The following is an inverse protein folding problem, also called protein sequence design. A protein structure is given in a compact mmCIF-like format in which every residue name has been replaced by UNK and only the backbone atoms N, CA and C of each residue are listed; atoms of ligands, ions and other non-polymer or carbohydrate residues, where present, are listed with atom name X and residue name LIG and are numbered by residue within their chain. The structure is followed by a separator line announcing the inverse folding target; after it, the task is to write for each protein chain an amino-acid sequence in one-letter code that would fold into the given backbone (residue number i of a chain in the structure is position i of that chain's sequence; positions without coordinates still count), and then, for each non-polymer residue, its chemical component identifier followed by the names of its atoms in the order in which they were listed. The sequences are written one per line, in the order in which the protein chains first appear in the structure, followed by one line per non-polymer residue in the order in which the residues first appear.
data_IF_510658927118
#
_entry.id   IF_510658927118
#
_cell.length_a   1.000
_cell.length_b   1.000
_cell.length_c   1.000
_cell.angle_alpha   90.00
_cell.angle_beta   90.00
_cell.angle_gamma   90.00
#
_symmetry.space_group_name_H-M   'P 1'
#
loop_
_entity.id
_entity.type
_entity.pdbx_description
1 polymer ?
#
# COMPACT_ATOMS: atom_id res chain seq x y z
N UNK A 1 -1.72 33.77 60.10
CA UNK A 1 -1.70 32.82 59.14
C UNK A 1 -0.93 33.42 57.91
N UNK A 2 0.38 33.05 57.38
CA UNK A 2 0.73 33.62 55.85
C UNK A 2 0.38 32.44 54.87
N UNK A 3 -0.10 33.00 53.77
CA UNK A 3 -1.17 32.24 52.93
C UNK A 3 0.13 31.30 52.01
N UNK A 4 0.51 30.32 52.03
CA UNK A 4 1.02 29.21 50.71
C UNK A 4 1.42 30.23 49.71
N UNK A 5 2.61 30.37 49.20
CA UNK A 5 2.46 30.50 47.54
C UNK A 5 2.72 29.34 47.07
N UNK A 6 1.70 28.76 46.23
CA UNK A 6 1.89 27.45 45.08
C UNK A 6 3.30 27.93 44.18
N UNK A 7 4.36 27.09 44.15
CA UNK A 7 5.15 27.21 43.32
C UNK A 7 4.32 26.76 41.79
N UNK A 8 4.79 27.27 40.69
CA UNK A 8 4.61 26.86 39.45
C UNK A 8 4.68 25.47 38.93
N UNK A 9 4.21 24.77 38.51
CA UNK A 9 4.62 23.45 38.03
C UNK A 9 5.81 23.43 37.07
N UNK A 10 7.29 23.05 37.21
CA UNK A 10 7.92 23.28 36.01
C UNK A 10 7.31 22.50 35.36
N UNK A 11 7.11 22.85 34.05
CA UNK A 11 6.77 22.48 32.44
C UNK A 11 7.99 21.72 32.17
N UNK A 12 7.66 20.66 31.79
CA UNK A 12 8.69 19.46 31.49
C UNK A 12 9.24 19.81 30.08
N UNK A 13 10.19 19.81 29.90
CA UNK A 13 10.18 20.34 28.69
C UNK A 13 10.26 19.52 27.25
N UNK A 14 9.60 19.91 26.60
CA UNK A 14 9.32 19.61 25.05
C UNK A 14 10.19 18.53 25.23
N UNK A 15 9.77 17.26 24.33
CA UNK A 15 10.64 16.44 23.79
C UNK A 15 10.96 16.63 22.81
N UNK A 16 12.57 16.63 22.08
CA UNK A 16 13.32 16.49 21.28
C UNK A 16 12.54 15.90 20.36
N UNK A 17 11.96 17.07 19.02
CA UNK A 17 11.57 16.45 18.08
C UNK A 17 12.75 15.18 16.87
N UNK A 18 13.93 15.54 17.47
CA UNK A 18 14.85 14.83 16.48
C UNK A 18 15.02 13.65 17.52
N UNK A 19 14.41 12.85 18.39
CA UNK A 19 14.63 11.92 19.19
C UNK A 19 13.85 10.64 19.38
N UNK A 20 12.77 10.62 18.13
CA UNK A 20 11.62 9.94 18.20
C UNK A 20 12.43 8.53 18.02
N UNK A 21 12.41 7.41 18.41
CA UNK A 21 12.67 6.17 18.16
C UNK A 21 11.21 5.85 18.09
N UNK A 22 10.39 5.93 16.70
CA UNK A 22 9.23 5.77 16.45
C UNK A 22 9.73 3.96 17.16
N UNK A 23 7.96 3.99 17.82
CA UNK A 23 8.63 2.35 18.20
C UNK A 23 7.70 1.27 17.20
N UNK A 24 7.29 1.84 16.67
CA UNK A 24 6.63 1.76 14.90
C UNK A 24 6.82 2.17 13.71
N UNK A 25 7.22 1.25 12.98
CA UNK A 25 7.55 1.84 11.61
C UNK A 25 6.28 1.68 11.07
N UNK A 26 5.78 2.39 10.67
CA UNK A 26 4.01 2.10 9.29
C UNK A 26 4.81 1.70 8.14
N UNK A 27 3.99 1.01 7.55
CA UNK A 27 4.19 1.03 5.88
C UNK A 27 3.13 2.09 5.33
N UNK A 28 2.80 2.45 6.08
CA UNK A 28 1.42 3.84 5.74
C UNK A 28 2.03 4.95 4.29
N UNK A 29 3.59 5.31 4.95
CA UNK A 29 4.10 6.26 4.52
C UNK A 29 5.73 6.32 4.45
N UNK A 30 6.25 7.38 3.53
CA UNK A 30 7.71 7.39 3.37
C UNK A 30 8.56 7.86 4.69
N UNK A 31 8.07 8.47 5.44
CA UNK A 31 8.29 8.94 6.84
C UNK A 31 7.86 8.17 8.11
N UNK A 32 7.29 6.58 7.71
CA UNK A 32 6.69 5.78 8.83
C UNK A 32 5.67 6.22 9.80
N UNK A 33 4.97 7.81 9.39
CA UNK A 33 3.74 7.59 10.07
C UNK A 33 2.66 6.75 9.47
N UNK A 34 1.24 6.79 10.40
CA UNK A 34 0.35 5.54 10.60
C UNK A 34 -1.07 6.77 9.20
N UNK A 35 -0.34 7.46 9.44
CA UNK A 35 -1.96 8.23 8.42
C UNK A 35 -1.37 9.18 7.38
N UNK A 36 -2.45 8.75 6.33
CA UNK A 36 -2.36 9.48 5.37
C UNK A 36 -3.48 10.27 4.70
N UNK A 37 -3.45 11.20 4.18
CA UNK A 37 -4.74 11.86 3.62
C UNK A 37 -4.79 12.29 2.39
N UNK A 38 -5.45 11.60 1.22
CA UNK A 38 -5.77 11.73 -0.39
C UNK A 38 -6.59 12.52 -0.65
N UNK A 39 -6.55 13.35 -1.79
CA UNK A 39 -7.98 14.10 -2.27
C UNK A 39 -7.76 13.67 -3.69
N UNK A 40 -9.50 13.49 -4.17
CA UNK A 40 -9.61 13.19 -5.41
C UNK A 40 -10.25 14.07 -5.86
N UNK A 41 -10.53 14.61 -7.12
CA UNK A 41 -11.46 15.13 -7.71
C UNK A 41 -11.61 14.53 -9.24
N UNK A 42 -13.03 14.36 -9.82
CA UNK A 42 -12.98 14.16 -11.51
C UNK A 42 -13.18 15.20 -12.13
N UNK A 43 -14.37 14.92 -13.14
CA UNK A 43 -14.31 16.41 -13.75
C UNK A 43 -14.84 17.71 -13.39
N UNK A 44 -15.78 18.82 -14.18
CA UNK A 44 -15.78 19.84 -13.59
C UNK A 44 -17.25 19.70 -12.99
N UNK A 45 -18.10 18.21 -12.72
CA UNK A 45 -19.21 18.12 -12.21
C UNK A 45 -18.99 17.38 -10.95
N UNK A 46 -18.12 16.41 -10.63
CA UNK A 46 -17.92 16.19 -10.05
C UNK A 46 -17.85 16.65 -8.31
N UNK A 47 -17.82 16.22 -7.65
CA UNK A 47 -17.67 16.90 -6.06
C UNK A 47 -16.70 16.10 -5.11
N UNK A 48 -15.38 17.23 -4.74
CA UNK A 48 -13.92 16.45 -4.47
C UNK A 48 -14.22 15.21 -3.53
N UNK A 49 -13.84 14.59 -3.06
CA UNK A 49 -13.70 13.42 -2.35
C UNK A 49 -12.17 13.43 -1.28
N UNK A 50 -12.24 13.38 -0.24
CA UNK A 50 -11.77 13.78 0.96
C UNK A 50 -11.43 12.12 1.28
N UNK A 51 -10.02 11.57 1.14
CA UNK A 51 -9.64 10.25 1.31
C UNK A 51 -8.92 10.19 2.66
N UNK A 52 -9.01 9.26 3.74
CA UNK A 52 -8.22 8.84 5.04
C UNK A 52 -7.98 7.43 5.10
N UNK A 53 -6.60 7.27 5.32
CA UNK A 53 -6.06 5.70 5.20
C UNK A 53 -5.18 5.96 6.56
N UNK A 54 -5.19 4.86 7.32
CA UNK A 54 -4.68 4.45 8.80
C UNK A 54 -4.48 3.16 9.04
N UNK A 55 -2.85 3.00 9.54
CA UNK A 55 -2.55 2.18 10.11
C UNK A 55 -3.11 1.61 11.88
N UNK A 56 -3.60 1.15 12.14
CA UNK A 56 -3.82 0.92 13.81
C UNK A 56 -2.95 0.81 14.85
N UNK A 57 -2.52 1.32 14.94
CA UNK A 57 -1.30 0.90 16.35
C UNK A 57 -1.55 0.82 17.74
N UNK A 58 -1.72 -0.17 18.30
CA UNK A 58 -1.62 -0.64 19.62
C UNK A 58 -0.55 0.10 20.23
N UNK A 59 -0.78 0.93 21.14
CA UNK A 59 0.25 1.26 21.71
C UNK A 59 1.09 0.02 23.19
N UNK A 60 2.10 -0.60 22.71
CA UNK A 60 2.86 -1.29 23.39
C UNK A 60 3.22 -0.25 24.15
N UNK A 61 2.82 -0.24 25.85
CA UNK A 61 3.52 0.26 26.95
C UNK A 61 4.58 -0.77 27.43
N UNK A 62 5.41 -0.28 27.34
CA UNK A 62 7.01 -0.81 27.77
C UNK A 62 6.86 -0.91 29.29
N UNK A 63 5.80 -0.81 30.11
CA UNK A 63 6.22 -1.15 31.61
C UNK A 63 6.71 -2.32 31.40
N UNK A 64 7.94 -1.69 32.30
CA UNK A 64 8.47 -2.48 33.42
C UNK A 64 8.28 -3.18 34.39
N UNK A 65 7.00 -3.84 34.83
CA UNK A 65 5.98 -3.95 35.76
C UNK A 65 4.68 -4.62 35.31
N UNK A 66 4.21 -5.14 34.97
CA UNK A 66 2.73 -6.06 34.99
C UNK A 66 3.31 -7.71 34.22
N UNK A 67 3.34 -8.71 35.74
CA UNK A 67 2.93 -10.04 35.68
C UNK A 67 1.53 -10.10 35.40
N UNK A 68 1.29 -10.56 33.35
CA UNK A 68 0.25 -11.16 33.47
C UNK A 68 0.49 -12.01 31.83
N UNK A 69 0.86 -13.12 31.58
CA UNK A 69 0.81 -13.47 30.69
C UNK A 69 -0.39 -13.23 29.44
N UNK A 70 -0.06 -12.27 28.55
CA UNK A 70 -0.61 -11.87 27.74
C UNK A 70 0.40 -12.32 26.67
N UNK A 71 -0.22 -12.82 25.34
CA UNK A 71 1.00 -12.56 24.34
C UNK A 71 1.66 -11.81 23.79
N UNK A 72 2.82 -11.70 24.14
CA UNK A 72 3.56 -10.39 23.52
C UNK A 72 3.57 -10.10 22.24
N UNK A 73 3.05 -9.72 21.28
CA UNK A 73 3.66 -8.88 20.16
C UNK A 73 4.97 -8.77 20.04
N UNK A 74 5.84 -10.16 19.48
CA UNK A 74 6.98 -9.96 20.27
C UNK A 74 7.97 -9.22 19.99
N UNK A 75 8.93 -8.73 20.34
CA UNK A 75 10.23 -7.67 20.90
C UNK A 75 10.99 -8.77 19.71
N UNK A 76 10.82 -9.05 19.12
CA UNK A 76 11.51 -10.34 17.89
C UNK A 76 10.64 -10.35 16.50
N UNK A 77 10.03 -9.20 16.35
CA UNK A 77 9.48 -9.17 14.99
C UNK A 77 10.16 -8.63 14.04
N UNK A 78 10.88 -9.95 12.77
CA UNK A 78 11.91 -9.69 11.52
C UNK A 78 11.06 -8.08 10.71
N UNK A 79 11.72 -6.74 10.81
CA UNK A 79 11.16 -5.71 10.10
C UNK A 79 11.27 -6.64 8.09
N UNK A 80 10.11 -6.67 7.95
CA UNK A 80 10.29 -7.06 5.98
C UNK A 80 9.93 -5.56 5.57
N UNK A 81 10.48 -5.41 4.35
CA UNK A 81 10.62 -4.29 3.97
C UNK A 81 10.73 -3.09 4.61
N UNK A 82 11.43 -2.89 5.63
CA UNK A 82 11.91 -1.92 6.64
C UNK A 82 10.55 -1.78 7.65
N UNK A 83 9.12 -2.49 7.86
CA UNK A 83 8.28 -2.34 8.62
C UNK A 83 7.38 -3.84 9.10
N UNK A 84 6.89 -3.79 10.10
CA UNK A 84 6.10 -4.70 10.54
C UNK A 84 4.84 -4.90 10.46
N UNK A 85 4.04 -3.72 9.48
CA UNK A 85 2.53 -3.66 9.31
C UNK A 85 2.09 -4.70 8.69
N UNK A 86 0.57 -5.18 9.04
CA UNK A 86 0.60 -6.35 8.67
C UNK A 86 -1.09 -6.13 7.80
N UNK A 87 -1.55 -4.64 8.28
CA UNK A 87 -3.03 -4.32 7.41
C UNK A 87 -2.93 -2.52 7.88
N UNK A 88 -3.43 -1.77 7.10
CA UNK A 88 -4.57 -0.74 7.23
C UNK A 88 -5.44 -0.36 6.72
N UNK A 89 -6.10 0.32 7.21
CA UNK A 89 -8.02 0.86 6.59
C UNK A 89 -7.61 2.42 6.05
N UNK A 90 -8.37 2.42 4.81
CA UNK A 90 -8.86 3.24 4.25
C UNK A 90 -10.35 3.35 4.18
N UNK A 91 -10.73 4.90 4.26
CA UNK A 91 -12.27 5.84 4.01
C UNK A 91 -12.35 6.35 2.82
N UNK A 92 -13.01 6.46 1.96
CA UNK A 92 -13.52 7.64 1.50
C UNK A 92 -15.00 8.25 2.34
N UNK A 93 -14.05 9.40 2.32
CA UNK A 93 -15.79 10.18 2.73
C UNK A 93 -16.32 10.99 1.57
N UNK A 94 -17.53 10.62 1.81
CA UNK A 94 -19.13 11.45 0.99
C UNK A 94 -19.67 12.24 1.89
N UNK A 95 -20.74 13.38 1.27
CA UNK A 95 -21.41 13.98 1.89
C UNK A 95 -22.18 13.28 2.38
N UNK A 96 -22.79 12.14 1.96
CA UNK A 96 -24.15 10.94 2.75
C UNK A 96 -23.28 10.00 2.73
N UNK A 97 -22.43 9.54 3.42
CA UNK A 97 -22.02 8.34 3.76
C UNK A 97 -20.37 8.08 4.15
N UNK A 98 -19.96 6.83 4.34
CA UNK A 98 -18.73 6.34 4.01
C UNK A 98 -18.52 5.20 3.42
N UNK A 99 -16.93 5.19 2.54
CA UNK A 99 -16.87 3.82 2.00
C UNK A 99 -15.26 3.32 3.03
N UNK A 100 -15.67 1.99 3.23
CA UNK A 100 -14.49 1.27 4.13
C UNK A 100 -14.05 0.13 3.39
N UNK A 101 -12.56 0.13 3.41
CA UNK A 101 -11.54 -0.58 2.36
C UNK A 101 -10.07 -0.75 3.62
N UNK A 102 -9.91 -2.23 3.49
CA UNK A 102 -9.23 -2.46 4.25
C UNK A 102 -7.89 -3.17 3.29
N UNK A 103 -7.12 -2.78 3.33
CA UNK A 103 -5.43 -3.60 2.90
C UNK A 103 -4.79 -4.15 3.40
N UNK A 104 -4.35 -5.19 3.48
CA UNK A 104 -3.19 -6.02 3.95
C UNK A 104 -2.26 -6.51 3.55
N UNK A 105 -1.12 -6.80 4.39
CA UNK A 105 0.45 -7.03 3.72
C UNK A 105 0.73 -8.46 4.24
N UNK A 106 0.45 -9.26 2.80
CA UNK A 106 1.22 -10.55 3.33
C UNK A 106 2.20 -11.08 3.65
N UNK A 107 3.37 -10.08 3.49
CA UNK A 107 4.95 -10.29 3.61
C UNK A 107 5.43 -11.16 4.78
N UNK A 108 4.69 -10.48 5.76
CA UNK A 108 4.93 -10.63 7.73
C UNK A 108 4.74 -12.26 7.32
N UNK A 109 3.04 -12.88 6.81
CA UNK A 109 2.88 -13.48 6.67
C UNK A 109 3.41 -15.03 6.41
N UNK A 110 3.64 -14.52 4.91
CA UNK A 110 4.76 -15.05 4.10
C UNK A 110 6.18 -15.41 4.95
N UNK A 111 6.63 -14.10 5.38
CA UNK A 111 7.92 -15.08 6.31
C UNK A 111 7.74 -15.83 7.32
N UNK A 112 6.65 -15.89 8.55
CA UNK A 112 6.70 -16.15 9.33
C UNK A 112 5.92 -18.09 9.00
N UNK A 113 5.37 -17.93 7.96
CA UNK A 113 4.62 -20.00 7.85
C UNK A 113 5.11 -20.07 6.86
N UNK A 114 6.43 -19.56 5.96
CA UNK A 114 7.91 -20.12 4.89
C UNK A 114 6.78 -20.34 3.62
N UNK A 115 5.38 -19.41 3.64
CA UNK A 115 4.55 -19.86 2.43
C UNK A 115 4.56 -18.75 1.16
N UNK A 116 4.92 -18.52 -0.19
CA UNK A 116 5.10 -17.57 -1.30
C UNK A 116 4.52 -16.82 -0.95
N UNK A 117 4.21 -15.79 -0.92
CA UNK A 117 3.58 -14.37 -0.23
C UNK A 117 2.32 -14.77 -1.80
N UNK A 118 2.29 -14.80 -3.09
CA UNK A 118 1.49 -15.25 -4.50
C UNK A 118 0.57 -16.35 -3.77
N UNK A 119 1.08 -17.51 -3.21
CA UNK A 119 0.40 -18.34 -2.99
C UNK A 119 -0.69 -18.42 -1.75
N UNK A 120 -0.79 -17.55 -1.10
CA UNK A 120 -1.33 -16.80 0.40
C UNK A 120 -2.45 -16.22 -0.26
N UNK A 121 -1.95 -15.19 -1.35
CA UNK A 121 -3.12 -14.49 -1.82
C UNK A 121 -3.65 -15.13 -3.06
N UNK A 122 -2.98 -16.19 -3.24
CA UNK A 122 -4.38 -17.19 -4.35
C UNK A 122 -5.25 -17.40 -3.64
N UNK A 123 -4.93 -18.26 -2.33
CA UNK A 123 -5.71 -19.09 -1.83
C UNK A 123 -6.79 -18.45 -0.81
N UNK A 124 -6.75 -17.08 -0.57
CA UNK A 124 -7.25 -16.39 -0.21
C UNK A 124 -9.00 -15.70 -1.10
N UNK A 125 -7.96 -15.17 -2.47
CA UNK A 125 -9.07 -14.57 -2.99
C UNK A 125 -9.69 -16.04 -3.77
N UNK A 126 -9.10 -17.06 -3.99
CA UNK A 126 -9.81 -18.32 -4.35
C UNK A 126 -11.06 -18.48 -3.26
N UNK A 127 -10.57 -18.62 -2.13
CA UNK A 127 -11.91 -19.16 -1.06
C UNK A 127 -13.05 -17.85 -1.10
N UNK A 128 -12.71 -16.44 -1.59
CA UNK A 128 -13.39 -15.30 -1.60
C UNK A 128 -14.22 -15.34 -2.65
N UNK A 129 -13.77 -15.62 -3.89
CA UNK A 129 -14.27 -15.82 -4.87
C UNK A 129 -15.78 -16.82 -4.75
N UNK A 130 -15.74 -17.68 -3.86
CA UNK A 130 -16.18 -18.98 -3.92
C UNK A 130 -16.49 -19.73 -5.24
N UNK A 131 -17.74 -19.95 -5.81
CA UNK A 131 -18.12 -20.71 -7.12
C UNK A 131 -17.71 -19.60 -8.09
N UNK A 132 -17.44 -18.58 -8.73
CA UNK A 132 -17.48 -18.06 -9.62
C UNK A 132 -16.16 -18.25 -10.42
N UNK A 133 -16.55 -19.01 -11.21
CA UNK A 133 -15.53 -19.07 -12.08
C UNK A 133 -15.27 -17.99 -13.13
N UNK A 134 -15.37 -17.24 -13.27
CA UNK A 134 -15.11 -16.03 -14.17
C UNK A 134 -14.38 -15.39 -13.02
N UNK A 135 -13.94 -14.93 -11.40
CA UNK A 135 -13.21 -14.53 -10.74
C UNK A 135 -11.91 -15.58 -10.96
N UNK A 136 -11.90 -16.51 -10.70
CA UNK A 136 -11.02 -17.41 -10.43
C UNK A 136 -10.05 -17.47 -12.13
N UNK A 137 -10.97 -17.55 -12.91
CA UNK A 137 -10.00 -17.58 -14.08
C UNK A 137 -9.45 -16.13 -14.37
N UNK A 138 -9.74 -15.01 -14.02
CA UNK A 138 -9.06 -13.98 -14.20
C UNK A 138 -7.92 -14.01 -12.74
N UNK A 139 -7.49 -14.31 -11.69
CA UNK A 139 -6.73 -14.78 -10.62
C UNK A 139 -5.84 -15.52 -11.71
N UNK A 140 -5.76 -16.90 -12.22
CA UNK A 140 -5.18 -17.69 -13.07
C UNK A 140 -4.30 -17.19 -14.24
N UNK A 141 -5.46 -15.78 -14.99
CA UNK A 141 -4.61 -15.37 -15.99
C UNK A 141 -3.61 -13.97 -15.23
N UNK A 142 -3.79 -13.60 -14.17
CA UNK A 142 -2.93 -12.74 -13.14
C UNK A 142 -1.51 -13.63 -12.73
N UNK A 143 -2.03 -14.93 -12.11
CA UNK A 143 -1.08 -15.78 -11.93
C UNK A 143 0.15 -16.08 -13.20
N UNK A 144 -0.51 -16.04 -13.97
CA UNK A 144 0.46 -16.67 -15.51
C UNK A 144 1.29 -15.16 -16.23
N UNK A 145 0.73 -14.18 -16.39
CA UNK A 145 1.45 -12.98 -16.12
C UNK A 145 2.52 -12.59 -14.76
N UNK A 146 2.04 -12.74 -13.34
CA UNK A 146 3.01 -12.78 -12.66
C UNK A 146 4.11 -13.73 -12.78
N UNK A 147 4.41 -15.19 -12.96
CA UNK A 147 5.17 -16.06 -13.14
C UNK A 147 6.48 -15.18 -14.49
N UNK A 148 5.43 -15.02 -15.20
CA UNK A 148 6.56 -14.24 -16.19
C UNK A 148 7.34 -13.24 -16.23
N UNK A 149 7.27 -12.25 -15.04
CA UNK A 149 7.39 -10.77 -14.97
C UNK A 149 7.91 -11.08 -13.73
N UNK A 150 7.97 -11.51 -12.42
CA UNK A 150 8.79 -11.70 -11.70
C UNK A 150 10.16 -12.10 -11.35
N UNK A 151 10.38 -12.55 -11.91
CA UNK A 151 12.10 -12.50 -12.25
C UNK A 151 12.83 -11.21 -13.08
N UNK A 152 12.42 -11.44 -14.01
CA UNK A 152 12.63 -10.38 -15.51
C UNK A 152 12.36 -8.85 -15.07
N UNK A 153 10.96 -8.46 -14.04
CA UNK A 153 11.05 -6.68 -13.93
C UNK A 153 11.18 -7.11 -12.57
N UNK A 154 11.53 -8.15 -11.18
CA UNK A 154 11.53 -8.39 -9.96
C UNK A 154 9.82 -7.52 -9.22
N UNK A 155 8.86 -8.23 -10.04
CA UNK A 155 8.07 -7.78 -10.02
C UNK A 155 7.40 -8.91 -8.55
N UNK A 156 6.68 -7.95 -7.47
CA UNK A 156 6.47 -8.60 -6.24
C UNK A 156 4.69 -8.00 -5.80
N UNK A 157 4.47 -9.32 -5.16
CA UNK A 157 3.16 -8.81 -4.75
C UNK A 157 3.26 -8.01 -3.80
N UNK A 158 2.61 -6.58 -3.25
CA UNK A 158 3.18 -5.82 -2.15
C UNK A 158 1.54 -5.74 -0.89
N UNK A 159 0.40 -5.28 -1.82
CA UNK A 159 -0.72 -4.95 -1.22
C UNK A 159 -1.72 -5.90 -2.07
N UNK A 160 -2.89 -6.25 -0.52
CA UNK A 160 -3.67 -7.14 -1.19
C UNK A 160 -5.38 -6.24 -0.64
N UNK A 161 -5.84 -5.04 -1.17
CA UNK A 161 -6.95 -4.65 -0.58
C UNK A 161 -8.65 -5.18 -0.84
N UNK A 162 -9.21 -5.04 -0.11
CA UNK A 162 -10.97 -5.36 -0.47
C UNK A 162 -11.62 -4.43 0.03
N UNK A 163 -12.62 -4.14 -0.28
CA UNK A 163 -13.90 -3.47 0.05
C UNK A 163 -14.64 -3.90 1.05
N UNK A 164 -15.13 -3.21 2.03
CA UNK A 164 -15.89 -3.98 3.20
C UNK A 164 -17.23 -4.05 2.73
N UNK A 165 -17.56 -4.89 1.79
CA UNK A 165 -19.18 -5.48 1.33
C UNK A 165 -19.51 -6.83 1.47
N UNK A 166 -19.90 -7.26 1.22
CA UNK A 166 -20.64 -8.65 0.99
C UNK A 166 -19.86 -9.37 -0.49
N UNK A 167 -19.17 -10.54 0.05
CA UNK A 167 -17.74 -11.34 -1.17
C UNK A 167 -18.48 -10.81 -2.80
N UNK A 168 -19.96 -10.86 -2.89
CA UNK A 168 -20.52 -10.92 -4.18
C UNK A 168 -20.11 -9.50 -4.70
N UNK A 169 -20.13 -8.77 -4.26
CA UNK A 169 -19.97 -6.76 -4.41
C UNK A 169 -18.64 -6.24 -4.05
N UNK A 170 -17.55 -7.00 -2.84
CA UNK A 170 -16.39 -6.59 -2.53
C UNK A 170 -15.79 -6.81 -4.24
N UNK A 171 -14.79 -5.79 -3.97
CA UNK A 171 -13.97 -5.75 -5.53
C UNK A 171 -12.62 -6.45 -4.59
N UNK A 172 -11.47 -7.09 -4.72
CA UNK A 172 -10.78 -7.39 -4.48
C UNK A 172 -9.26 -7.09 -5.36
N UNK A 173 -8.32 -5.93 -5.06
CA UNK A 173 -6.99 -5.51 -5.43
C UNK A 173 -6.34 -6.18 -5.14
N UNK A 174 -5.33 -6.41 -6.14
CA UNK A 174 -3.83 -6.87 -6.03
C UNK A 174 -2.38 -5.89 -6.11
N UNK A 175 -1.43 -5.33 -5.52
CA UNK A 175 -0.84 -4.36 -6.31
C UNK A 175 0.27 -4.87 -6.33
N UNK A 176 0.99 -4.78 -7.55
CA UNK A 176 2.29 -5.40 -7.56
C UNK A 176 3.11 -4.00 -7.53
N UNK A 177 4.41 -4.79 -6.98
CA UNK A 177 5.55 -3.51 -6.87
C UNK A 177 6.99 -4.00 -8.04
N UNK A 178 7.02 -3.13 -8.77
CA UNK A 178 8.22 -2.90 -9.42
C UNK A 178 9.53 -2.35 -9.48
N UNK A 179 10.74 -2.43 -9.29
CA UNK A 179 12.03 -1.54 -9.48
C UNK A 179 12.32 -1.47 -10.85
N UNK A 180 11.55 -1.74 -11.80
CA UNK A 180 11.73 -1.24 -13.37
C UNK A 180 11.04 -0.26 -13.68
N UNK A 181 11.70 0.81 -14.14
CA UNK A 181 10.87 2.62 -14.16
C UNK A 181 11.24 2.48 -15.64
N UNK A 182 11.62 1.61 -16.75
CA UNK A 182 11.56 2.27 -18.27
C UNK A 182 10.37 2.23 -18.63
N UNK A 183 9.71 3.09 -20.34
CA UNK A 183 8.58 3.31 -19.96
C UNK A 183 8.09 2.36 -21.14
N UNK A 184 8.65 1.28 -21.86
CA UNK A 184 8.60 0.21 -22.09
C UNK A 184 8.64 -1.30 -21.28
N UNK A 185 8.97 -0.96 -19.92
CA UNK A 185 8.52 -1.54 -19.26
C UNK A 185 7.20 -1.60 -18.35
N UNK A 186 6.77 -0.27 -17.80
CA UNK A 186 5.85 0.23 -18.04
C UNK A 186 4.23 -0.55 -18.54
N UNK A 187 4.83 0.14 -20.21
CA UNK A 187 3.90 0.01 -20.70
C UNK A 187 3.34 -2.19 -21.13
N UNK A 188 4.89 -2.63 -20.49
CA UNK A 188 4.69 -4.14 -21.09
C UNK A 188 4.35 -4.61 -19.94
N UNK A 189 4.33 -4.36 -18.62
CA UNK A 189 3.66 -4.52 -17.29
C UNK A 189 2.32 -4.22 -17.46
N UNK A 190 1.68 -3.02 -17.73
CA UNK A 190 0.36 -2.66 -17.81
C UNK A 190 -0.75 -3.13 -18.68
N UNK A 191 -0.46 -3.47 -19.68
CA UNK A 191 -1.06 -4.03 -20.72
C UNK A 191 -0.84 -5.03 -20.60
N UNK A 192 -0.88 -6.24 -19.53
CA UNK A 192 -0.34 -7.22 -18.74
C UNK A 192 0.02 -8.29 -20.45
N UNK A 193 1.37 -8.12 -20.79
CA UNK A 193 2.35 -8.46 -22.02
C UNK A 193 1.43 -8.26 -23.14
N UNK A 194 0.27 -7.64 -23.35
CA UNK A 194 -0.32 -7.39 -24.50
C UNK A 194 -1.84 -8.16 -24.65
N UNK A 195 -1.97 -8.44 -23.23
CA UNK A 195 -3.15 -9.32 -22.88
C UNK A 195 -4.36 -8.55 -23.00
N UNK A 196 -3.86 -7.12 -22.37
CA UNK A 196 -5.30 -6.14 -22.43
C UNK A 196 -5.26 -5.03 -24.12
N UNK A 197 -4.22 -5.66 -24.94
CA UNK A 197 -4.58 -4.92 -25.84
C UNK A 197 -6.01 -4.00 -26.75
N UNK A 198 -6.34 -3.42 -27.00
CA UNK A 198 -7.19 -2.52 -27.25
C UNK A 198 -7.02 -0.88 -27.83
N UNK A 199 -8.08 -0.48 -28.48
CA UNK A 199 -7.65 1.17 -28.99
C UNK A 199 -7.50 1.91 -27.68
N UNK A 200 -8.62 1.50 -27.17
CA UNK A 200 -8.47 2.47 -25.56
C UNK A 200 -7.29 2.10 -24.90
N UNK A 201 -7.08 1.18 -24.93
CA UNK A 201 -5.59 0.85 -24.05
C UNK A 201 -4.11 1.26 -25.05
N UNK A 202 -4.58 1.46 -26.16
CA UNK A 202 -3.38 2.08 -26.79
C UNK A 202 -3.17 4.15 -26.87
N UNK A 203 -4.71 4.45 -26.71
CA UNK A 203 -5.31 5.83 -26.34
C UNK A 203 -4.47 5.92 -24.64
N UNK A 204 -4.75 5.11 -24.22
CA UNK A 204 -4.41 5.63 -22.77
C UNK A 204 -3.03 5.28 -22.78
N UNK A 205 -1.98 4.66 -23.05
CA UNK A 205 -0.82 4.74 -23.34
C UNK A 205 0.20 5.67 -23.83
N UNK A 206 -1.00 6.04 -24.72
CA UNK A 206 -0.30 7.68 -25.58
C UNK A 206 -0.36 8.74 -24.48
N UNK A 207 -1.74 8.79 -23.96
CA UNK A 207 -1.90 9.59 -22.77
C UNK A 207 -0.94 9.64 -21.17
N UNK A 208 -0.34 8.46 -21.13
CA UNK A 208 0.62 8.27 -20.28
C UNK A 208 2.26 8.77 -20.65
N UNK A 209 2.43 8.51 -22.07
CA UNK A 209 3.65 8.82 -22.27
C UNK A 209 3.91 9.80 -22.21
N UNK A 210 3.00 10.85 -22.63
CA UNK A 210 2.64 12.85 -22.68
C UNK A 210 2.64 13.11 -21.31
N UNK A 211 2.16 12.61 -20.02
CA UNK A 211 2.25 12.95 -18.72
C UNK A 211 3.94 12.05 -18.67
N UNK A 212 4.29 11.08 -18.69
CA UNK A 212 5.43 10.62 -18.53
C UNK A 212 7.07 11.38 -18.87
N UNK A 213 6.72 12.15 -19.93
CA UNK A 213 7.74 12.98 -20.44
C UNK A 213 7.30 14.29 -19.51
N UNK A 214 6.19 15.32 -19.28
CA UNK A 214 5.69 16.27 -18.65
C UNK A 214 6.63 15.71 -17.49
N UNK A 215 6.42 15.26 -16.35
CA UNK A 215 6.60 14.93 -14.91
C UNK A 215 7.91 15.40 -14.83
N UNK A 216 8.26 14.03 -15.64
CA UNK A 216 10.15 13.75 -15.63
C UNK A 216 11.15 14.97 -16.59
N UNK A 217 10.41 15.81 -17.38
CA UNK A 217 10.99 17.22 -18.23
C UNK A 217 11.81 16.32 -19.11
N UNK A 218 10.82 15.06 -19.70
CA UNK A 218 12.16 14.73 -20.67
C UNK A 218 11.67 15.45 -22.13
N UNK A 219 12.16 15.64 -23.00
CA UNK A 219 11.92 15.97 -24.46
C UNK A 219 10.85 15.01 -25.26
N UNK A 220 10.32 15.13 -26.38
CA UNK A 220 9.23 14.54 -27.28
C UNK A 220 10.23 13.33 -27.71
N UNK A 221 10.77 13.81 -28.46
CA UNK A 221 12.43 13.47 -29.42
C UNK A 221 13.03 12.19 -28.12
N UNK A 222 13.39 12.25 -27.17
CA UNK A 222 13.53 10.69 -26.32
C UNK A 222 13.30 9.53 -26.92
N UNK A 223 14.14 8.91 -27.45
CA UNK A 223 13.82 7.63 -27.77
C UNK A 223 13.28 6.38 -27.17
N UNK A 224 12.55 5.33 -27.20
CA UNK A 224 12.07 5.39 -26.07
C UNK A 224 13.07 3.69 -25.88
N UNK A 225 14.38 4.03 -26.52
CA UNK A 225 15.57 3.01 -25.88
C UNK A 225 16.26 3.38 -24.22
N UNK A 226 16.40 4.90 -24.66
CA UNK A 226 17.38 5.54 -23.57
C UNK A 226 16.58 5.98 -22.28
N UNK A 227 15.55 5.62 -21.93
CA UNK A 227 15.11 5.82 -20.37
C UNK A 227 16.11 4.70 -19.79
N UNK A 228 16.92 4.94 -19.01
CA UNK A 228 18.01 3.97 -18.29
C UNK A 228 16.53 4.14 -17.22
N UNK A 229 16.86 2.62 -16.60
CA UNK A 229 16.28 2.88 -15.19
C UNK A 229 17.00 3.65 -14.31
N UNK A 230 15.97 4.86 -14.28
CA UNK A 230 16.02 6.25 -13.11
C UNK A 230 16.58 5.97 -11.82
N UNK A 231 17.55 6.11 -11.36
CA UNK A 231 17.86 5.73 -10.33
C UNK A 231 16.68 5.93 -9.71
N UNK A 232 15.97 4.89 -8.28
CA UNK A 232 15.08 5.66 -7.01
C UNK A 232 15.79 6.73 -6.70
N UNK A 233 15.12 7.81 -6.67
CA UNK A 233 15.53 9.21 -5.74
C UNK A 233 15.73 9.28 -4.41
#
# INVERSE_FOLDING_TARGET
MPESKSSPAAEKPMPDPKKKHLIWSSFMTDDYTPIELSWAWEDDTGNPEVRLSIEPIRRILVSGLTTRDEPRMGSNSTMIDGHQSQYFAAFDLFPIGITFKVYYLPAQKSYRDGIPVWNIVHAAVTEMSGHNSSRILALDKLFNFYLACSVKYGLKVEIVGSDYLPASQARVKIYFRTSSSSFQSVRYIMTLRGVLASDNMEAAMKTLRVSWNLVLGLNADSTEGEAVDLPLV
#
